data_IF_557125268061
#
_entry.id   IF_557125268061
#
_cell.length_a   1.000
_cell.length_b   1.000
_cell.length_c   1.000
_cell.angle_alpha   90.00
_cell.angle_beta   90.00
_cell.angle_gamma   90.00
#
_symmetry.space_group_name_H-M   'P 1'
#
loop_
_entity.id
_entity.type
_entity.pdbx_description
1 polymer ?
#
# COMPACT_ATOMS: atom_id res chain seq x y z
N UNK A 1 9.68 8.08 17.35
CA UNK A 1 8.30 8.19 16.77
C UNK A 1 8.22 9.76 16.08
N UNK A 2 7.70 10.11 14.77
CA UNK A 2 6.99 11.05 14.68
C UNK A 2 5.87 11.49 14.80
N UNK A 3 5.14 12.12 15.73
CA UNK A 3 3.60 12.88 16.01
C UNK A 3 3.39 14.41 14.85
N UNK A 4 2.25 14.03 14.61
CA UNK A 4 1.71 15.14 13.36
C UNK A 4 0.16 15.33 14.09
N UNK A 5 -0.04 16.51 14.24
CA UNK A 5 -0.91 16.89 14.70
C UNK A 5 -1.51 18.09 13.57
N UNK A 6 -2.85 17.77 13.39
CA UNK A 6 -3.97 18.49 12.36
C UNK A 6 -4.66 19.75 12.86
N UNK A 7 -4.52 20.95 12.59
CA UNK A 7 -5.03 21.88 13.20
C UNK A 7 -6.01 22.60 12.45
N UNK A 8 -7.23 23.21 12.74
CA UNK A 8 -8.19 23.73 11.64
C UNK A 8 -8.87 23.19 10.25
N UNK A 9 -8.92 21.68 10.54
CA UNK A 9 -9.84 20.57 9.87
C UNK A 9 -10.72 20.78 9.74
N UNK A 10 -11.59 20.50 8.93
CA UNK A 10 -13.14 21.01 8.58
C UNK A 10 -13.46 20.11 9.13
N UNK A 11 -14.57 20.40 9.77
CA UNK A 11 -15.25 18.94 10.77
C UNK A 11 -15.80 18.04 10.04
N UNK A 12 -16.63 18.52 8.68
CA UNK A 12 -17.19 17.44 7.45
C UNK A 12 -15.67 16.52 6.99
N UNK A 13 -14.90 17.26 7.28
CA UNK A 13 -13.22 15.85 6.71
C UNK A 13 -13.64 15.07 8.00
N UNK A 14 -13.16 15.44 8.83
CA UNK A 14 -13.11 14.79 10.31
C UNK A 14 -14.55 13.61 9.98
N UNK A 15 -15.46 14.07 10.21
CA UNK A 15 -16.93 13.16 9.87
C UNK A 15 -16.85 12.22 9.11
N UNK A 16 -16.26 12.44 7.70
CA UNK A 16 -15.78 11.71 7.06
C UNK A 16 -14.93 10.52 7.24
N UNK A 17 -13.84 10.95 7.87
CA UNK A 17 -12.66 9.69 7.88
C UNK A 17 -13.48 8.94 9.15
N UNK A 18 -13.96 9.54 10.30
CA UNK A 18 -14.83 8.78 11.23
C UNK A 18 -15.49 7.78 10.52
N UNK A 19 -16.66 8.05 9.53
CA UNK A 19 -17.67 7.03 9.30
C UNK A 19 -16.53 6.09 8.42
N UNK A 20 -15.38 6.23 7.65
CA UNK A 20 -14.32 5.25 6.76
C UNK A 20 -14.28 4.71 7.56
N UNK A 21 -13.24 4.55 8.98
CA UNK A 21 -12.86 4.29 10.14
C UNK A 21 -13.67 2.96 11.13
N UNK A 22 -15.23 3.54 11.08
CA UNK A 22 -16.23 3.09 11.40
C UNK A 22 -16.11 1.76 10.59
N UNK A 23 -16.56 2.04 9.47
CA UNK A 23 -16.93 0.66 8.17
C UNK A 23 -15.79 -0.09 7.79
N UNK A 24 -14.70 -0.05 8.49
CA UNK A 24 -13.02 -0.52 8.50
C UNK A 24 -13.02 -1.19 9.61
N UNK A 25 -13.49 -0.67 10.76
CA UNK A 25 -13.45 -1.39 11.93
C UNK A 25 -11.98 -0.92 12.71
N UNK A 26 -11.28 0.36 12.12
CA UNK A 26 -10.31 1.03 12.97
C UNK A 26 -9.96 2.15 13.67
N UNK A 27 -9.29 2.58 14.28
CA UNK A 27 -9.31 4.43 14.93
C UNK A 27 -9.21 5.16 13.79
N UNK A 28 -9.90 6.20 13.67
CA UNK A 28 -9.70 7.78 13.05
C UNK A 28 -8.21 8.13 12.59
N UNK A 29 -7.70 7.29 13.53
CA UNK A 29 -5.75 8.07 13.48
C UNK A 29 -5.45 6.72 12.30
N UNK A 30 -6.10 5.56 12.60
CA UNK A 30 -5.24 4.65 11.34
C UNK A 30 -5.72 5.35 10.23
N UNK A 31 -7.13 5.32 9.79
CA UNK A 31 -7.45 5.86 8.87
C UNK A 31 -7.01 7.37 8.03
N UNK A 32 -6.77 8.48 8.95
CA UNK A 32 -6.00 9.96 8.60
C UNK A 32 -4.30 9.20 8.38
N UNK A 33 -3.87 8.81 9.07
CA UNK A 33 -2.76 7.86 8.67
C UNK A 33 -2.64 7.13 7.08
N UNK A 34 -3.77 6.13 6.98
CA UNK A 34 -3.27 5.22 5.71
C UNK A 34 -3.77 6.54 4.45
N UNK A 35 -4.37 7.62 4.63
CA UNK A 35 -5.14 8.65 3.22
C UNK A 35 -3.43 9.23 3.37
N UNK A 36 -2.98 9.59 4.02
CA UNK A 36 -1.84 9.93 4.49
C UNK A 36 -0.73 9.32 3.71
N UNK A 37 -0.51 8.43 3.91
CA UNK A 37 0.41 7.36 3.42
C UNK A 37 -0.03 7.01 1.53
N UNK A 38 -1.36 7.38 1.60
CA UNK A 38 -1.84 7.09 0.00
C UNK A 38 -1.39 8.26 -0.92
N UNK A 39 -1.84 9.75 -0.18
CA UNK A 39 -1.80 10.91 -0.86
C UNK A 39 -0.07 11.20 -1.27
N UNK A 40 0.93 10.44 -0.04
CA UNK A 40 2.21 10.95 -0.23
C UNK A 40 2.66 9.50 -1.23
N UNK A 41 1.83 8.58 -1.82
CA UNK A 41 2.45 7.23 -2.49
C UNK A 41 3.13 6.92 -2.02
N UNK A 42 3.65 6.13 -0.72
CA UNK A 42 3.86 5.78 -0.02
C UNK A 42 3.34 4.33 0.83
N UNK A 43 1.89 4.67 0.44
CA UNK A 43 0.71 3.00 0.63
C UNK A 43 1.36 2.00 0.23
N UNK A 44 1.65 0.80 1.08
CA UNK A 44 1.89 -0.27 0.80
C UNK A 44 0.35 -0.73 -0.27
N UNK A 45 -0.51 -0.28 -0.41
CA UNK A 45 -1.71 -0.80 -1.39
C UNK A 45 -1.37 -0.41 -2.47
N UNK A 46 -0.32 0.99 -2.52
CA UNK A 46 0.31 1.57 -4.00
C UNK A 46 1.55 0.45 -4.29
N UNK A 47 2.02 0.08 -3.73
CA UNK A 47 3.03 -0.87 -3.65
C UNK A 47 2.66 -2.21 -4.25
N UNK A 48 2.00 -3.11 -3.57
CA UNK A 48 0.97 -3.78 -4.04
C UNK A 48 0.31 -4.01 -5.33
N UNK A 49 -0.92 -3.24 -5.22
CA UNK A 49 -0.77 -2.42 -6.79
C UNK A 49 0.02 -2.03 -8.37
N UNK A 50 1.19 -1.89 -7.80
CA UNK A 50 2.22 -1.72 -8.83
C UNK A 50 2.90 -3.43 -8.66
N UNK A 51 2.83 -3.75 -7.92
CA UNK A 51 3.49 -5.66 -7.50
C UNK A 51 2.62 -6.14 -8.25
N UNK A 52 1.15 -5.97 -8.56
CA UNK A 52 0.20 -7.00 -8.93
C UNK A 52 0.07 -6.51 -10.28
N UNK A 53 0.94 -5.04 -11.34
CA UNK A 53 0.62 -4.39 -12.41
C UNK A 53 1.75 -4.87 -13.18
N UNK A 54 3.20 -4.96 -12.38
CA UNK A 54 4.26 -6.15 -12.70
C UNK A 54 3.78 -7.28 -13.03
N UNK A 55 3.46 -7.94 -12.01
CA UNK A 55 3.25 -9.53 -12.16
C UNK A 55 2.33 -9.71 -13.16
N UNK A 56 1.12 -8.80 -13.58
CA UNK A 56 0.68 -8.88 -14.59
C UNK A 56 1.23 -8.52 -15.99
N UNK A 57 1.99 -7.51 -15.90
CA UNK A 57 2.96 -7.01 -17.04
C UNK A 57 3.71 -8.48 -17.53
N UNK A 58 4.64 -8.69 -16.72
CA UNK A 58 5.67 -9.81 -16.73
C UNK A 58 4.74 -11.35 -17.59
N UNK A 59 4.03 -11.47 -17.48
CA UNK A 59 2.84 -12.59 -18.08
C UNK A 59 3.40 -13.94 -17.98
N UNK A 60 2.46 -14.60 -17.04
CA UNK A 60 2.65 -16.19 -16.94
C UNK A 60 3.09 -17.21 -15.48
N UNK A 61 3.31 -18.42 -15.70
CA UNK A 61 3.95 -18.88 -14.44
C UNK A 61 4.93 -18.94 -14.36
N UNK A 62 5.83 -17.87 -13.30
CA UNK A 62 6.96 -18.47 -13.14
C UNK A 62 7.44 -19.93 -12.99
N UNK A 63 8.38 -20.43 -14.24
CA UNK A 63 8.71 -22.01 -14.37
C UNK A 63 9.68 -21.87 -12.98
N UNK A 64 9.38 -23.01 -12.52
CA UNK A 64 9.71 -23.27 -11.31
C UNK A 64 11.30 -23.02 -11.36
N UNK A 65 11.92 -22.21 -10.09
CA UNK A 65 13.55 -21.39 -9.39
C UNK A 65 14.25 -22.65 -9.89
N UNK A 66 14.07 -23.33 -10.10
CA UNK A 66 15.33 -24.81 -10.70
C UNK A 66 15.85 -24.62 -12.06
N UNK A 67 15.19 -23.95 -13.07
CA UNK A 67 16.12 -23.96 -14.16
C UNK A 67 17.20 -22.67 -14.17
N UNK A 68 16.93 -21.34 -13.78
CA UNK A 68 18.37 -20.37 -13.73
C UNK A 68 19.37 -20.54 -13.07
N UNK A 69 19.78 -21.47 -12.33
CA UNK A 69 20.32 -21.92 -11.44
C UNK A 69 21.50 -23.07 -12.23
N UNK A 70 20.98 -23.46 -13.76
CA UNK A 70 21.96 -24.38 -14.29
C UNK A 70 22.66 -23.91 -15.33
N UNK A 71 22.46 -22.58 -15.52
CA UNK A 71 22.70 -21.89 -16.79
C UNK A 71 24.27 -20.84 -16.56
N UNK A 72 24.63 -21.09 -15.21
CA UNK A 72 25.79 -20.23 -14.51
C UNK A 72 26.96 -21.39 -14.00
N UNK A 73 26.98 -22.41 -14.35
CA UNK A 73 28.12 -23.50 -14.32
C UNK A 73 28.75 -23.98 -15.41
N UNK A 74 28.38 -23.56 -16.57
CA UNK A 74 28.97 -24.38 -17.91
C UNK A 74 30.04 -22.98 -18.55
N UNK A 75 30.21 -22.14 -17.79
CA UNK A 75 31.32 -21.41 -18.36
C UNK A 75 32.43 -21.28 -18.21
#
# INVERSE_FOLDING_TARGET
MAHLVLNDVDPRIIEALRRRADVRGHAIADEAKVVLEEALGVSRGRALREAQRIRADLGGPFGSSADVVREGRDG
#
